data_IF_158610805764
#
_entry.id   IF_158610805764
#
_cell.length_a   1.000
_cell.length_b   1.000
_cell.length_c   1.000
_cell.angle_alpha   90.00
_cell.angle_beta   90.00
_cell.angle_gamma   90.00
#
_symmetry.space_group_name_H-M   'P 1'
#
loop_
_entity.id
_entity.type
_entity.pdbx_description
1 polymer ?
#
# COMPACT_ATOMS: atom_id res chain seq x y z
N UNK A 1 -38.56 35.86 -38.59
CA UNK A 1 -37.35 36.23 -36.93
C UNK A 1 -37.88 35.95 -35.84
N UNK A 2 -37.39 34.70 -35.71
CA UNK A 2 -37.52 34.46 -34.14
C UNK A 2 -36.25 34.64 -32.65
N UNK A 3 -36.36 36.02 -32.48
CA UNK A 3 -35.35 36.49 -31.07
C UNK A 3 -35.29 35.11 -30.29
N UNK A 4 -34.74 34.43 -30.41
CA UNK A 4 -33.90 33.39 -29.01
C UNK A 4 -33.47 34.38 -28.10
N UNK A 5 -34.24 34.63 -26.91
CA UNK A 5 -33.36 35.06 -25.93
C UNK A 5 -33.11 33.61 -24.98
N UNK A 6 -31.79 33.55 -25.12
CA UNK A 6 -31.17 32.70 -24.13
C UNK A 6 -30.90 33.49 -23.03
N UNK A 7 -31.76 32.78 -22.12
CA UNK A 7 -31.73 32.88 -20.61
C UNK A 7 -30.72 32.22 -19.57
N UNK A 8 -29.91 33.56 -19.43
CA UNK A 8 -28.83 33.18 -18.73
C UNK A 8 -29.39 32.15 -16.88
N UNK A 9 -29.09 31.51 -17.04
CA UNK A 9 -29.16 30.83 -16.11
C UNK A 9 -28.45 31.03 -14.85
N UNK A 10 -28.43 31.86 -13.94
CA UNK A 10 -27.86 32.63 -13.06
C UNK A 10 -26.97 31.52 -12.51
N UNK A 11 -25.84 31.14 -12.30
CA UNK A 11 -25.28 30.42 -11.51
C UNK A 11 -25.39 30.61 -10.32
N UNK A 12 -26.14 29.97 -8.94
CA UNK A 12 -26.37 29.91 -7.77
C UNK A 12 -25.07 30.30 -7.04
N UNK A 13 -25.19 31.08 -6.34
CA UNK A 13 -23.84 31.22 -5.38
C UNK A 13 -24.43 32.21 -3.88
N UNK A 14 -23.29 31.47 -3.26
CA UNK A 14 -24.01 32.00 -1.65
C UNK A 14 -23.62 33.04 -1.59
N UNK A 15 -24.31 34.08 -0.33
CA UNK A 15 -24.02 35.10 0.26
C UNK A 15 -22.50 35.53 0.47
N UNK A 16 -21.92 36.09 -0.25
CA UNK A 16 -20.64 36.92 0.45
C UNK A 16 -20.85 37.78 1.53
N UNK A 17 -19.37 38.30 2.02
CA UNK A 17 -19.40 39.21 3.11
C UNK A 17 -19.87 40.52 2.70
N UNK A 18 -19.81 41.26 1.46
CA UNK A 18 -20.01 42.23 1.37
C UNK A 18 -21.91 42.67 1.43
N UNK A 19 -22.47 41.25 0.94
CA UNK A 19 -23.94 41.08 0.71
C UNK A 19 -23.94 41.43 2.21
N UNK A 20 -23.65 40.58 2.95
CA UNK A 20 -23.62 40.50 4.42
C UNK A 20 -23.74 41.52 5.66
N UNK A 21 -22.15 42.26 4.63
CA UNK A 21 -22.61 44.24 5.20
C UNK A 21 -24.10 44.47 4.89
N UNK A 22 -24.67 44.98 3.64
CA UNK A 22 -25.07 45.55 3.25
C UNK A 22 -26.78 45.28 4.03
N UNK A 23 -26.85 43.31 4.35
CA UNK A 23 -27.87 42.88 4.89
C UNK A 23 -27.94 43.76 6.38
N UNK A 24 -26.82 44.01 7.09
CA UNK A 24 -26.41 43.73 8.16
C UNK A 24 -26.73 45.70 8.63
N UNK A 25 -26.41 46.69 7.62
CA UNK A 25 -26.76 47.76 7.88
C UNK A 25 -28.54 47.61 7.25
N UNK A 26 -28.72 47.50 6.34
CA UNK A 26 -30.45 47.50 6.03
C UNK A 26 -31.30 46.99 6.86
N UNK A 27 -30.98 46.53 7.90
CA UNK A 27 -31.89 45.42 9.24
C UNK A 27 -31.17 46.92 10.62
N UNK A 28 -30.24 47.56 10.56
CA UNK A 28 -30.24 48.09 11.62
C UNK A 28 -31.17 49.74 11.08
N UNK A 29 -31.07 50.03 9.80
CA UNK A 29 -32.10 51.20 8.98
C UNK A 29 -33.32 50.38 8.87
N UNK A 30 -33.75 49.59 9.79
CA UNK A 30 -35.29 49.30 9.92
C UNK A 30 -35.51 48.78 8.71
N UNK A 31 -35.15 48.35 8.02
CA UNK A 31 -35.67 48.09 6.18
C UNK A 31 -36.02 46.78 6.73
N UNK A 32 -37.43 46.15 5.72
CA UNK A 32 -38.04 44.84 6.09
C UNK A 32 -36.53 43.92 4.75
N UNK A 33 -37.40 42.60 4.75
CA UNK A 33 -36.38 41.26 4.60
C UNK A 33 -36.50 41.91 2.93
N UNK A 34 -37.84 41.78 2.77
CA UNK A 34 -37.94 42.22 1.04
C UNK A 34 -37.68 43.06 0.34
N UNK A 35 -37.27 44.30 1.30
CA UNK A 35 -36.49 45.67 0.97
C UNK A 35 -35.04 45.50 0.57
N UNK A 36 -34.28 44.84 1.64
CA UNK A 36 -32.98 44.24 1.52
C UNK A 36 -33.18 42.82 0.57
N UNK A 37 -33.61 42.29 0.35
CA UNK A 37 -33.64 41.42 -0.97
C UNK A 37 -33.57 42.03 -2.19
N UNK A 38 -34.60 43.02 -2.39
CA UNK A 38 -34.55 43.71 -3.97
C UNK A 38 -33.34 44.64 -3.62
N UNK A 39 -32.30 45.32 -2.93
CA UNK A 39 -31.40 45.80 -2.81
C UNK A 39 -30.01 44.85 -3.62
N UNK A 40 -30.25 43.84 -2.86
CA UNK A 40 -28.98 42.72 -3.54
C UNK A 40 -29.75 42.17 -4.30
N UNK A 41 -30.82 41.94 -4.93
CA UNK A 41 -31.02 41.36 -6.21
C UNK A 41 -31.30 39.96 -5.58
N UNK A 42 -31.62 39.21 -4.72
CA UNK A 42 -31.32 38.04 -4.29
C UNK A 42 -33.33 37.93 -3.93
N UNK A 43 -33.41 36.56 -3.61
CA UNK A 43 -34.87 36.15 -3.10
C UNK A 43 -35.31 36.29 -1.87
N UNK A 44 -36.30 37.02 -1.40
CA UNK A 44 -36.85 37.33 0.18
C UNK A 44 -36.60 35.70 1.27
N UNK A 45 -36.52 34.57 0.54
CA UNK A 45 -36.54 33.60 1.23
C UNK A 45 -34.80 32.99 1.37
N UNK A 46 -33.75 33.95 0.43
CA UNK A 46 -32.49 33.79 0.78
C UNK A 46 -32.01 34.55 1.89
N UNK A 47 -32.47 35.83 1.65
CA UNK A 47 -32.26 36.62 3.07
C UNK A 47 -33.14 36.26 4.58
N UNK A 48 -33.79 35.64 4.71
CA UNK A 48 -34.64 35.34 5.23
C UNK A 48 -34.15 34.26 5.86
N UNK A 49 -33.68 32.89 5.02
CA UNK A 49 -32.83 31.85 5.63
C UNK A 49 -31.11 32.40 6.25
N UNK A 50 -30.68 32.91 5.39
CA UNK A 50 -29.57 33.72 6.16
C UNK A 50 -29.78 34.34 7.19
N UNK A 51 -30.51 35.10 8.04
CA UNK A 51 -31.11 35.73 9.10
C UNK A 51 -30.91 34.48 10.13
N UNK A 52 -32.14 33.56 9.71
CA UNK A 52 -32.18 32.61 10.55
C UNK A 52 -31.07 31.67 11.21
N UNK A 53 -29.99 31.74 9.74
CA UNK A 53 -29.39 30.96 10.28
C UNK A 53 -28.15 31.40 10.41
N UNK A 54 -27.39 32.71 10.34
CA UNK A 54 -26.21 32.88 10.44
C UNK A 54 -26.13 34.06 11.02
N UNK A 55 -27.40 35.03 11.26
CA UNK A 55 -27.32 36.19 12.31
C UNK A 55 -28.05 36.00 13.53
N UNK A 56 -27.32 36.66 14.54
CA UNK A 56 -28.27 36.25 15.95
C UNK A 56 -29.03 38.07 16.30
N UNK A 57 -29.77 38.16 16.11
CA UNK A 57 -30.63 39.12 16.92
C UNK A 57 -31.08 38.74 18.21
N UNK A 58 -30.09 39.73 18.84
CA UNK A 58 -30.24 40.44 20.44
C UNK A 58 -30.89 41.35 20.29
N UNK A 59 -31.77 41.90 21.38
CA UNK A 59 -32.55 42.92 21.00
C UNK A 59 -31.97 43.96 21.77
N UNK A 60 -30.49 44.21 20.94
CA UNK A 60 -29.79 45.41 20.51
C UNK A 60 -28.76 45.80 19.79
N UNK A 61 -27.90 44.18 18.80
CA UNK A 61 -27.24 44.31 18.26
C UNK A 61 -26.96 43.35 17.02
N UNK A 62 -26.87 44.09 16.38
CA UNK A 62 -27.40 43.43 14.76
C UNK A 62 -26.02 43.02 14.39
N UNK A 63 -25.94 41.64 14.53
CA UNK A 63 -24.65 40.30 14.77
C UNK A 63 -23.90 41.10 13.30
N UNK A 64 -22.60 41.23 13.67
CA UNK A 64 -21.69 41.69 12.59
C UNK A 64 -21.75 40.68 11.64
N UNK A 65 -21.39 41.64 10.43
CA UNK A 65 -21.46 40.39 9.00
C UNK A 65 -20.39 39.19 9.12
N UNK A 66 -19.09 39.89 9.60
CA UNK A 66 -17.95 38.99 9.88
C UNK A 66 -18.68 37.73 10.95
N UNK A 67 -19.09 37.94 12.18
CA UNK A 67 -19.53 36.65 12.67
C UNK A 67 -20.63 35.96 11.56
N UNK A 68 -21.53 36.11 11.25
CA UNK A 68 -22.40 35.73 10.15
C UNK A 68 -21.45 35.04 9.09
N UNK A 69 -20.30 35.63 8.55
CA UNK A 69 -19.18 34.20 7.73
C UNK A 69 -19.06 33.12 8.27
N UNK A 70 -17.98 33.62 9.36
CA UNK A 70 -17.99 32.83 10.06
C UNK A 70 -18.99 31.82 10.57
N UNK A 71 -19.88 31.86 11.06
CA UNK A 71 -20.66 31.02 10.84
C UNK A 71 -21.54 30.27 9.72
N UNK A 72 -21.07 30.56 8.48
CA UNK A 72 -21.97 30.37 7.67
C UNK A 72 -20.34 29.27 6.96
N UNK A 73 -18.97 29.91 6.72
CA UNK A 73 -18.00 28.90 6.70
C UNK A 73 -17.87 27.69 7.72
N UNK A 74 -17.75 27.86 8.73
CA UNK A 74 -17.85 26.55 9.75
C UNK A 74 -18.96 25.60 9.19
N UNK A 75 -20.44 26.22 8.96
CA UNK A 75 -21.36 24.94 8.57
C UNK A 75 -20.72 24.16 7.11
N UNK A 76 -20.13 25.05 6.36
CA UNK A 76 -19.60 24.73 4.52
C UNK A 76 -18.80 23.55 5.38
N UNK A 77 -17.72 23.87 6.08
CA UNK A 77 -16.68 23.31 6.38
C UNK A 77 -17.31 21.88 7.26
N UNK A 78 -18.13 21.71 8.34
CA UNK A 78 -19.06 20.66 8.74
C UNK A 78 -19.83 19.77 7.46
N UNK A 79 -20.28 20.60 6.49
CA UNK A 79 -21.25 19.87 5.79
C UNK A 79 -20.38 19.04 4.88
N UNK A 80 -19.23 19.49 4.22
CA UNK A 80 -18.10 18.69 3.53
C UNK A 80 -17.60 17.42 4.57
N UNK A 81 -17.50 17.52 5.92
CA UNK A 81 -17.08 16.58 6.78
C UNK A 81 -17.48 15.61 6.30
N UNK A 82 -18.15 15.03 5.49
CA UNK A 82 -18.63 13.06 4.98
C UNK A 82 -18.08 12.71 5.86
N UNK A 83 -18.19 11.35 7.08
CA UNK A 83 -16.81 10.89 7.31
C UNK A 83 -16.63 9.73 6.54
N UNK A 84 -15.65 9.66 5.71
CA UNK A 84 -14.94 8.84 4.49
C UNK A 84 -15.79 7.52 4.59
N UNK A 85 -15.93 6.53 6.23
CA UNK A 85 -15.87 5.35 6.29
C UNK A 85 -17.35 5.73 7.05
N UNK A 86 -18.36 5.94 7.01
CA UNK A 86 -19.76 5.89 7.72
C UNK A 86 -20.26 4.56 9.02
N UNK A 87 -19.66 3.35 8.49
CA UNK A 87 -19.66 2.15 8.78
C UNK A 87 -19.17 1.69 9.51
N UNK A 88 -19.70 1.56 11.20
CA UNK A 88 -18.52 0.83 12.52
C UNK A 88 -17.63 0.01 11.93
N UNK A 89 -18.71 -1.33 11.23
CA UNK A 89 -18.64 -2.58 11.10
C UNK A 89 -17.52 -2.32 9.94
N UNK A 90 -17.37 -1.69 8.83
CA UNK A 90 -16.58 -1.68 7.85
C UNK A 90 -15.31 -1.31 8.52
N UNK A 91 -15.25 -0.17 9.25
CA UNK A 91 -13.55 0.62 10.30
C UNK A 91 -13.26 -0.63 11.33
N UNK A 92 -14.19 -1.26 11.78
CA UNK A 92 -13.71 -2.46 12.81
C UNK A 92 -12.48 -3.81 11.44
N UNK A 93 -13.62 -3.44 10.55
CA UNK A 93 -12.98 -4.76 9.59
C UNK A 93 -11.81 -4.31 9.03
N UNK A 94 -11.38 -3.15 8.43
CA UNK A 94 -10.47 -2.26 8.27
C UNK A 94 -9.02 -2.49 9.26
N UNK A 95 -9.59 -2.31 10.41
CA UNK A 95 -8.73 -2.21 11.68
C UNK A 95 -7.88 -3.47 12.18
N UNK A 96 -9.27 -4.42 12.05
CA UNK A 96 -8.19 -5.79 12.28
C UNK A 96 -7.30 -6.61 11.06
N UNK A 97 -8.04 -6.20 9.68
CA UNK A 97 -7.05 -6.56 8.59
C UNK A 97 -5.40 -5.71 8.54
N UNK A 98 -5.67 -4.59 8.87
CA UNK A 98 -4.28 -3.30 9.24
C UNK A 98 -3.50 -3.96 10.23
N UNK A 99 -3.85 -4.10 11.17
CA UNK A 99 -3.23 -4.83 12.01
C UNK A 99 -2.53 -5.93 11.76
N UNK A 100 -3.20 -7.14 11.07
CA UNK A 100 -2.75 -7.81 10.93
C UNK A 100 -1.69 -7.86 9.72
N UNK A 101 -1.23 -6.37 8.97
CA UNK A 101 -0.44 -6.37 7.99
C UNK A 101 -1.01 -6.04 6.48
N UNK A 102 -2.38 -6.63 6.38
CA UNK A 102 -2.83 -6.79 5.30
C UNK A 102 -2.48 -4.60 4.22
N UNK A 103 -2.53 -4.75 3.17
CA UNK A 103 -2.74 -3.55 2.55
C UNK A 103 -3.92 -3.13 2.20
N UNK A 104 -4.35 -1.41 1.95
CA UNK A 104 -5.71 -1.26 1.95
C UNK A 104 -6.18 -1.24 0.54
N UNK A 105 -5.12 -2.07 -0.50
CA UNK A 105 -5.97 -2.58 -1.83
C UNK A 105 -6.51 -3.78 -1.51
N UNK A 106 -5.87 -4.93 -0.68
CA UNK A 106 -6.39 -6.49 -0.26
C UNK A 106 -7.40 -6.01 0.31
N UNK A 107 -7.64 -5.01 1.84
CA UNK A 107 -8.62 -4.82 2.69
C UNK A 107 -9.86 -4.60 1.75
N UNK A 108 -9.62 -3.42 0.53
CA UNK A 108 -11.11 -3.21 0.09
C UNK A 108 -11.35 -3.92 -0.75
N UNK A 109 -10.92 -4.80 -1.75
CA UNK A 109 -11.22 -6.09 -2.67
C UNK A 109 -11.86 -7.33 -1.42
N UNK A 110 -11.65 -7.03 -0.10
CA UNK A 110 -11.68 -8.38 0.71
C UNK A 110 -13.96 -7.70 0.96
N UNK A 111 -12.94 -6.95 1.12
CA UNK A 111 -14.63 -6.00 1.80
C UNK A 111 -15.63 -6.08 0.87
N UNK A 112 -15.55 -5.81 -0.37
CA UNK A 112 -16.17 -6.13 -1.53
C UNK A 112 -16.71 -7.42 -1.58
N UNK A 113 -15.72 -8.62 -1.24
CA UNK A 113 -16.23 -9.99 -1.47
C UNK A 113 -17.17 -10.75 -0.28
N UNK A 114 -16.94 -9.50 0.68
CA UNK A 114 -17.61 -10.56 1.84
C UNK A 114 -19.06 -9.59 1.93
N UNK A 115 -19.10 -8.60 1.52
CA UNK A 115 -20.51 -7.75 1.50
C UNK A 115 -20.48 -6.87 0.63
N UNK A 116 -21.38 -6.80 -0.34
CA UNK A 116 -21.89 -5.90 -1.41
C UNK A 116 -22.00 -4.32 -0.90
N UNK A 117 -22.46 -4.28 0.61
CA UNK A 117 -22.70 -2.62 1.59
C UNK A 117 -21.59 -2.30 1.48
N UNK A 118 -20.68 -3.01 1.83
CA UNK A 118 -19.03 -2.75 2.08
C UNK A 118 -18.15 -2.10 0.78
N UNK A 119 -18.91 -1.92 -0.27
CA UNK A 119 -17.98 -1.30 -1.73
C UNK A 119 -17.40 0.05 -0.87
N UNK A 120 -15.83 -0.22 -1.25
CA UNK A 120 -14.94 0.64 -0.36
C UNK A 120 -13.75 0.92 -1.58
N UNK A 121 -13.48 1.89 -1.66
CA UNK A 121 -12.43 1.81 -2.43
C UNK A 121 -10.62 1.96 -1.78
N UNK A 122 -9.61 1.31 -2.08
CA UNK A 122 -8.44 1.45 -1.20
C UNK A 122 -7.86 3.10 -0.98
N UNK A 123 -8.25 3.95 -2.02
CA UNK A 123 -7.76 5.41 -1.95
C UNK A 123 -9.03 6.41 -0.67
N UNK A 124 -10.32 5.73 -0.46
CA UNK A 124 -10.97 6.22 0.20
C UNK A 124 -10.38 5.42 2.04
N UNK A 125 -9.79 4.56 2.27
CA UNK A 125 -9.48 3.72 3.27
C UNK A 125 -7.88 4.65 3.43
N UNK A 126 -6.95 4.98 2.53
CA UNK A 126 -5.77 5.41 2.84
C UNK A 126 -5.59 7.06 3.49
N UNK A 127 -6.74 7.42 2.62
CA UNK A 127 -7.43 9.16 3.23
C UNK A 127 -8.00 8.70 4.20
N UNK A 128 -8.77 7.96 4.71
CA UNK A 128 -9.25 7.65 6.18
C UNK A 128 -8.26 8.37 6.90
N UNK A 129 -7.71 7.03 7.22
CA UNK A 129 -5.90 6.68 7.65
C UNK A 129 -5.43 8.05 7.76
N UNK A 130 -4.66 8.56 6.59
CA UNK A 130 -3.68 10.37 6.74
C UNK A 130 -4.45 11.34 7.55
N UNK A 131 -6.41 10.90 7.40
CA UNK A 131 -6.66 12.27 7.31
C UNK A 131 -7.04 12.68 9.01
N UNK A 132 -7.94 10.89 9.47
CA UNK A 132 -9.02 10.92 10.34
C UNK A 132 -8.13 9.60 11.59
N UNK A 133 -7.70 8.97 11.09
CA UNK A 133 -6.88 7.89 11.75
C UNK A 133 -5.20 7.98 11.76
N UNK A 134 -4.75 9.05 11.94
CA UNK A 134 -3.14 8.55 11.76
C UNK A 134 -2.57 7.58 12.71
N UNK A 135 -2.88 7.16 14.02
CA UNK A 135 -2.51 6.44 14.48
C UNK A 135 -2.79 5.05 13.82
N UNK A 136 -3.37 4.46 13.00
CA UNK A 136 -3.23 3.71 12.00
C UNK A 136 -1.80 3.61 11.09
N UNK A 137 -1.13 4.68 10.83
CA UNK A 137 -0.08 4.80 9.59
C UNK A 137 0.96 3.63 9.68
N UNK A 138 1.71 3.51 11.16
CA UNK A 138 2.58 2.70 11.44
C UNK A 138 2.44 1.35 11.45
N UNK A 139 0.85 0.63 10.94
CA UNK A 139 0.03 -0.34 10.11
C UNK A 139 0.37 -1.15 8.94
N UNK A 140 0.43 0.36 8.08
CA UNK A 140 0.47 0.22 6.49
C UNK A 140 1.80 -0.27 6.25
N UNK A 141 1.83 -0.75 4.90
CA UNK A 141 2.85 -2.41 4.91
C UNK A 141 3.96 -1.25 4.16
N UNK A 142 3.59 -0.30 4.00
CA UNK A 142 4.81 0.96 3.57
C UNK A 142 4.86 2.40 4.72
N UNK A 143 5.55 2.50 5.89
CA UNK A 143 5.15 3.51 6.50
C UNK A 143 6.08 4.67 6.80
N UNK A 144 6.38 4.83 4.96
CA UNK A 144 7.72 5.61 4.82
C UNK A 144 7.79 7.18 5.14
N UNK A 145 8.40 7.61 6.21
CA UNK A 145 8.22 8.92 6.66
C UNK A 145 9.58 9.65 5.91
N UNK A 146 9.88 9.51 4.49
CA UNK A 146 10.98 9.95 3.89
C UNK A 146 11.53 9.50 2.84
N UNK A 147 11.38 9.87 1.82
CA UNK A 147 11.50 9.68 0.13
C UNK A 147 12.89 9.69 0.28
N UNK A 148 14.06 8.30 0.55
CA UNK A 148 15.83 8.32 0.27
C UNK A 148 16.05 8.88 -1.33
N UNK A 149 17.29 9.94 -1.58
CA UNK A 149 18.06 10.14 -2.45
C UNK A 149 18.80 9.00 -3.05
N UNK A 150 18.76 8.46 -4.32
CA UNK A 150 19.67 7.71 -4.73
C UNK A 150 21.13 8.49 -4.35
N UNK A 151 21.67 7.18 -3.55
CA UNK A 151 23.37 7.43 -3.50
C UNK A 151 23.98 7.43 -4.82
N UNK A 152 25.09 7.50 -5.04
CA UNK A 152 26.18 6.92 -5.54
C UNK A 152 26.76 6.00 -4.99
N UNK A 153 26.58 4.65 -5.69
CA UNK A 153 27.68 3.79 -5.32
C UNK A 153 28.86 3.19 -5.79
N UNK A 154 29.64 3.11 -4.96
CA UNK A 154 30.92 2.89 -6.18
C UNK A 154 31.65 1.79 -5.59
N UNK A 155 32.34 1.27 -6.11
CA UNK A 155 33.10 -0.25 -6.72
C UNK A 155 32.73 -1.35 -7.22
N UNK A 156 33.29 -1.75 -8.39
CA UNK A 156 32.90 -3.02 -9.11
C UNK A 156 33.68 -4.05 -8.46
N UNK A 157 32.91 -4.98 -7.71
CA UNK A 157 33.85 -6.42 -7.46
C UNK A 157 33.16 -7.35 -8.61
N UNK A 158 34.39 -7.80 -9.01
CA UNK A 158 33.92 -8.95 -9.96
C UNK A 158 33.65 -10.37 -9.47
N UNK A 159 32.55 -10.78 -9.28
CA UNK A 159 32.64 -12.11 -8.37
C UNK A 159 33.29 -13.11 -9.12
N UNK A 160 33.79 -13.95 -8.23
CA UNK A 160 34.53 -14.87 -8.55
C UNK A 160 33.47 -16.51 -9.00
N UNK A 161 32.69 -16.33 -9.16
CA UNK A 161 31.54 -17.88 -9.29
C UNK A 161 32.19 -17.93 -10.21
N UNK A 162 32.62 -19.60 -10.51
CA UNK A 162 32.78 -20.22 -11.61
C UNK A 162 31.38 -20.88 -12.28
N UNK A 163 31.78 -20.73 -13.90
CA UNK A 163 30.77 -21.41 -14.77
C UNK A 163 29.42 -20.59 -14.76
N UNK A 164 29.24 -19.07 -14.37
CA UNK A 164 28.02 -18.18 -14.26
C UNK A 164 27.36 -18.19 -15.16
N UNK A 165 26.16 -18.78 -15.32
CA UNK A 165 25.15 -18.21 -16.93
C UNK A 165 24.31 -17.15 -16.37
N UNK A 166 24.64 -15.96 -17.11
CA UNK A 166 23.53 -14.58 -16.84
C UNK A 166 22.53 -15.16 -17.04
N UNK A 167 21.21 -14.36 -16.58
CA UNK A 167 19.40 -14.27 -16.79
C UNK A 167 19.59 -13.69 -18.20
N UNK A 168 20.14 -13.51 -18.71
CA UNK A 168 20.23 -12.52 -20.59
C UNK A 168 20.08 -14.21 -21.16
N UNK A 169 20.93 -14.93 -20.99
CA UNK A 169 20.61 -16.50 -21.84
C UNK A 169 19.83 -17.63 -20.81
N UNK A 170 18.36 -16.73 -20.19
CA UNK A 170 17.45 -17.71 -19.39
C UNK A 170 16.20 -17.53 -20.52
N UNK A 171 15.72 -18.44 -20.73
CA UNK A 171 14.42 -18.25 -21.74
C UNK A 171 12.82 -17.49 -21.28
N UNK A 172 12.29 -16.61 -21.99
CA UNK A 172 11.56 -16.11 -22.03
C UNK A 172 10.35 -16.14 -21.09
N UNK A 173 9.66 -17.77 -21.17
CA UNK A 173 8.51 -18.26 -20.39
C UNK A 173 9.27 -18.36 -19.08
N UNK A 174 10.34 -18.12 -18.46
CA UNK A 174 10.83 -17.85 -16.71
C UNK A 174 11.26 -16.37 -16.62
N UNK A 175 11.46 -15.26 -17.37
CA UNK A 175 11.35 -14.07 -17.49
C UNK A 175 9.50 -13.62 -17.21
N UNK A 176 8.72 -13.95 -18.19
CA UNK A 176 7.32 -13.57 -18.17
C UNK A 176 6.37 -14.78 -17.09
N UNK A 177 7.42 -15.45 -16.21
CA UNK A 177 6.71 -16.50 -15.79
C UNK A 177 5.38 -16.95 -16.20
N UNK A 178 5.74 -17.13 -16.74
CA UNK A 178 4.40 -17.91 -17.48
C UNK A 178 4.21 -19.33 -17.00
N UNK A 179 5.25 -20.35 -16.75
CA UNK A 179 6.18 -21.37 -16.06
C UNK A 179 6.10 -21.02 -14.42
N UNK A 180 6.09 -22.44 -14.11
CA UNK A 180 5.80 -22.81 -12.75
C UNK A 180 7.50 -23.67 -12.50
N UNK A 181 7.89 -23.44 -11.35
CA UNK A 181 8.97 -24.29 -11.04
C UNK A 181 10.40 -23.43 -11.36
N UNK A 182 10.34 -22.01 -11.23
CA UNK A 182 11.25 -21.48 -11.14
C UNK A 182 11.55 -20.26 -9.89
N UNK A 183 12.55 -21.11 -9.22
CA UNK A 183 12.77 -20.28 -8.05
C UNK A 183 13.86 -18.61 -8.06
N UNK A 184 13.86 -18.26 -7.26
CA UNK A 184 14.45 -17.38 -7.18
C UNK A 184 15.39 -17.09 -5.65
N UNK A 185 16.47 -17.05 -5.39
CA UNK A 185 17.03 -17.43 -4.00
C UNK A 185 18.09 -15.70 -3.85
N UNK A 186 17.63 -15.78 -2.13
CA UNK A 186 18.48 -14.77 -1.66
C UNK A 186 18.70 -14.62 -0.18
N UNK A 187 19.96 -14.06 0.27
CA UNK A 187 19.99 -13.96 1.44
C UNK A 187 19.77 -12.87 2.57
N UNK A 188 19.59 -13.06 3.70
CA UNK A 188 19.12 -11.73 4.83
C UNK A 188 19.99 -11.44 5.82
N UNK A 189 20.99 -11.32 5.89
CA UNK A 189 21.81 -10.77 7.18
C UNK A 189 22.08 -9.73 8.32
N UNK A 190 22.34 -10.05 9.21
CA UNK A 190 22.61 -8.88 10.43
C UNK A 190 23.54 -8.70 10.28
N UNK A 191 24.17 -7.54 10.98
CA UNK A 191 25.35 -7.50 11.58
C UNK A 191 25.53 -7.67 13.11
N UNK A 192 24.38 -8.18 13.88
CA UNK A 192 24.88 -9.05 15.36
C UNK A 192 25.08 -10.17 15.31
N UNK A 193 25.14 -10.96 13.71
CA UNK A 193 25.68 -12.44 14.17
C UNK A 193 25.81 -12.79 12.93
N UNK A 194 26.67 -14.38 12.50
CA UNK A 194 27.42 -14.46 11.77
C UNK A 194 25.83 -15.52 10.96
N UNK A 195 24.85 -15.65 11.97
CA UNK A 195 23.84 -16.55 11.26
C UNK A 195 22.98 -15.48 10.46
N UNK A 196 22.40 -16.42 9.20
CA UNK A 196 21.56 -15.30 8.20
C UNK A 196 20.40 -16.22 8.05
N UNK A 197 19.77 -15.76 7.22
CA UNK A 197 18.08 -16.56 6.59
C UNK A 197 17.99 -16.59 5.31
N UNK A 198 18.03 -18.13 4.45
CA UNK A 198 17.56 -18.07 2.83
C UNK A 198 16.40 -18.01 3.03
N UNK A 199 16.14 -16.83 1.68
CA UNK A 199 14.88 -16.74 1.11
C UNK A 199 14.61 -17.37 -0.22
N UNK A 200 14.09 -18.18 -0.85
CA UNK A 200 13.34 -19.09 -1.64
C UNK A 200 12.20 -18.29 -2.19
N UNK A 201 11.93 -17.84 -3.30
CA UNK A 201 10.31 -17.55 -3.63
C UNK A 201 10.60 -18.47 -5.15
N UNK A 202 9.21 -18.86 -5.42
CA UNK A 202 8.69 -19.27 -6.58
C UNK A 202 8.10 -17.68 -7.60
N UNK A 203 8.80 -18.06 -8.45
CA UNK A 203 8.60 -16.66 -9.42
C UNK A 203 6.97 -16.25 -9.80
N UNK A 204 6.32 -17.29 -10.01
CA UNK A 204 5.60 -17.64 -10.76
C UNK A 204 4.17 -17.18 -9.90
N UNK A 205 4.54 -18.20 -8.35
CA UNK A 205 3.09 -18.66 -7.72
C UNK A 205 3.51 -17.64 -6.79
N UNK A 206 4.86 -16.86 -6.36
CA UNK A 206 4.71 -16.44 -5.18
C UNK A 206 4.96 -16.55 -3.83
N UNK A 207 5.30 -18.07 -4.00
CA UNK A 207 5.24 -19.30 -2.83
C UNK A 207 6.51 -19.01 -2.59
N UNK A 208 6.77 -18.62 -1.45
CA UNK A 208 7.90 -18.70 -0.43
C UNK A 208 8.32 -19.63 0.77
N UNK A 209 9.55 -19.78 0.39
CA UNK A 209 10.31 -20.74 1.90
C UNK A 209 11.52 -20.15 2.67
N UNK A 210 11.28 -19.85 3.86
CA UNK A 210 12.73 -19.49 4.41
C UNK A 210 13.31 -20.23 5.24
N UNK A 211 14.53 -20.08 5.17
CA UNK A 211 15.18 -21.39 6.40
C UNK A 211 16.33 -20.15 6.59
N UNK A 212 16.58 -20.66 8.00
CA UNK A 212 17.82 -19.99 8.84
C UNK A 212 19.10 -20.76 8.27
N UNK A 213 20.13 -20.32 8.37
CA UNK A 213 21.33 -20.77 8.26
C UNK A 213 22.21 -20.41 9.49
N UNK A 214 23.40 -21.36 9.31
CA UNK A 214 24.33 -21.14 10.55
C UNK A 214 25.22 -19.65 10.27
N UNK A 215 25.49 -19.97 8.84
CA UNK A 215 26.49 -18.80 8.61
C UNK A 215 26.05 -18.56 6.76
N UNK A 216 26.62 -17.07 6.59
CA UNK A 216 26.87 -17.58 4.72
C UNK A 216 27.39 -18.20 4.45
N UNK A 217 27.55 -19.35 4.13
CA UNK A 217 28.28 -19.97 3.03
C UNK A 217 28.23 -20.30 1.99
N UNK A 218 28.91 -21.16 0.99
CA UNK A 218 28.34 -21.85 0.20
C UNK A 218 28.02 -23.23 0.43
N UNK A 219 28.90 -23.72 1.42
CA UNK A 219 28.04 -24.70 1.70
C UNK A 219 26.78 -25.04 2.57
N UNK A 220 26.32 -24.19 3.64
CA UNK A 220 25.29 -23.83 4.28
C UNK A 220 23.80 -23.30 3.18
N UNK A 221 24.35 -22.45 1.95
CA UNK A 221 23.52 -22.31 1.03
C UNK A 221 23.20 -23.52 0.51
N UNK A 222 23.51 -24.51 -0.62
CA UNK A 222 23.75 -25.65 -0.53
C UNK A 222 22.98 -26.57 -0.03
N UNK A 223 23.11 -26.88 1.53
CA UNK A 223 22.38 -27.99 2.06
C UNK A 223 20.99 -27.55 2.06
N UNK A 224 20.94 -25.83 2.67
CA UNK A 224 19.77 -25.70 2.87
C UNK A 224 18.45 -25.52 1.61
N UNK A 225 19.08 -24.98 0.43
CA UNK A 225 18.27 -24.87 -0.72
C UNK A 225 18.05 -26.38 -1.07
N UNK A 226 18.87 -27.37 -1.10
CA UNK A 226 18.40 -28.82 -1.73
C UNK A 226 17.60 -29.19 -0.66
N UNK A 227 17.97 -29.00 0.77
CA UNK A 227 16.55 -29.85 1.42
C UNK A 227 14.89 -28.98 1.75
N UNK A 228 15.44 -27.70 1.47
CA UNK A 228 14.38 -27.10 0.44
C UNK A 228 13.04 -27.57 -0.22
N UNK A 229 13.99 -28.00 -1.43
CA UNK A 229 12.92 -27.93 -2.70
C UNK A 229 13.03 -29.38 -3.03
N UNK A 230 13.91 -30.49 -2.52
CA UNK A 230 13.96 -31.84 -2.52
C UNK A 230 12.62 -32.56 -2.33
N UNK A 231 12.07 -31.80 -1.03
CA UNK A 231 10.62 -32.31 -0.72
C UNK A 231 9.38 -32.01 -1.82
N UNK A 232 9.70 -31.22 -3.06
CA UNK A 232 8.92 -31.16 -3.71
C UNK A 232 8.71 -31.37 -4.73
N UNK A 233 7.63 -31.70 -5.85
CA UNK A 233 7.24 -32.52 -6.78
C UNK A 233 8.40 -31.88 -8.10
N UNK A 234 9.16 -32.53 -9.04
CA UNK A 234 9.99 -32.37 -9.73
C UNK A 234 9.62 -31.34 -11.19
N UNK A 235 8.24 -31.14 -10.98
CA UNK A 235 7.79 -30.29 -11.96
C UNK A 235 7.71 -28.99 -11.70
N UNK A 236 8.05 -29.13 -9.74
CA UNK A 236 7.92 -27.84 -9.32
C UNK A 236 9.61 -26.99 -9.23
N UNK A 237 10.37 -28.10 -9.68
CA UNK A 237 11.41 -27.65 -9.64
C UNK A 237 12.66 -27.63 -10.66
N UNK A 238 12.65 -26.45 -11.60
CA UNK A 238 13.45 -26.41 -13.02
C UNK A 238 14.71 -25.22 -13.01
N UNK A 239 14.97 -24.41 -12.09
CA UNK A 239 15.83 -23.13 -12.31
C UNK A 239 16.03 -23.04 -11.00
N UNK A 240 17.25 -22.19 -11.06
CA UNK A 240 17.35 -21.42 -9.60
C UNK A 240 17.69 -20.01 -10.18
N UNK A 241 17.29 -18.77 -9.81
CA UNK A 241 18.63 -17.78 -10.34
C UNK A 241 18.60 -17.23 -9.05
N UNK A 242 20.09 -16.94 -8.87
CA UNK A 242 20.99 -16.34 -7.74
C UNK A 242 21.61 -15.30 -8.08
N UNK A 243 21.74 -14.41 -6.68
CA UNK A 243 22.88 -12.72 -7.00
C UNK A 243 23.62 -13.60 -7.03
N UNK A 244 24.90 -12.29 -7.31
CA UNK A 244 26.12 -12.99 -7.83
C UNK A 244 26.93 -12.54 -5.93
N UNK A 245 26.71 -12.90 -5.22
CA UNK A 245 27.15 -13.07 -3.74
C UNK A 245 27.52 -14.49 -3.85
N UNK A 246 29.00 -14.55 -3.16
CA UNK A 246 30.06 -15.36 -2.82
C UNK A 246 29.19 -16.44 -2.28
N UNK A 247 28.38 -16.74 -1.21
CA UNK A 247 27.66 -17.69 -1.36
C UNK A 247 26.95 -18.61 -1.83
N UNK A 248 26.83 -18.47 -3.79
CA UNK A 248 26.17 -19.11 -4.54
C UNK A 248 27.27 -19.59 -5.27
N UNK A 249 28.56 -19.88 -4.36
CA UNK A 249 29.86 -20.71 -5.50
C UNK A 249 29.71 -22.06 -5.73
N UNK A 250 28.84 -22.66 -4.85
CA UNK A 250 28.63 -24.42 -5.02
C UNK A 250 26.80 -24.38 -5.53
N UNK A 251 26.66 -23.20 -6.39
CA UNK A 251 25.79 -23.79 -7.26
C UNK A 251 25.47 -25.10 -8.21
N UNK A 252 26.92 -25.48 -8.43
CA UNK A 252 26.87 -26.64 -9.19
C UNK A 252 26.66 -27.51 -8.66
N UNK A 253 27.05 -28.01 -7.59
CA UNK A 253 26.62 -28.80 -6.73
C UNK A 253 25.22 -28.93 -6.33
N UNK A 254 24.71 -27.66 -6.02
CA UNK A 254 23.03 -27.81 -6.03
C UNK A 254 22.13 -28.26 -7.39
N UNK A 255 22.81 -27.78 -8.67
CA UNK A 255 22.04 -28.20 -9.93
C UNK A 255 22.23 -29.34 -9.74
N UNK A 256 23.14 -30.15 -9.76
CA UNK A 256 23.44 -31.57 -9.73
C UNK A 256 22.81 -32.47 -8.72
N UNK A 257 22.36 -31.57 -7.36
CA UNK A 257 21.49 -32.58 -6.53
C UNK A 257 20.38 -32.43 -6.64
N UNK A 258 19.59 -31.11 -7.18
CA UNK A 258 18.22 -31.04 -8.02
C UNK A 258 17.58 -31.29 -9.43
N UNK A 259 18.98 -31.66 -10.09
CA UNK A 259 18.45 -31.55 -11.78
C UNK A 259 17.97 -30.08 -12.41
N UNK A 260 18.54 -29.04 -11.85
CA UNK A 260 18.09 -27.51 -12.37
C UNK A 260 19.09 -26.69 -13.14
N UNK A 261 18.90 -25.92 -13.31
CA UNK A 261 19.67 -25.12 -14.48
C UNK A 261 19.68 -23.77 -13.53
N UNK A 262 21.29 -22.79 -13.15
CA UNK A 262 20.99 -21.92 -12.18
C UNK A 262 21.22 -21.16 -13.39
N UNK A 263 20.56 -19.54 -12.79
CA UNK A 263 21.07 -18.19 -13.16
C UNK A 263 21.31 -17.11 -12.47
N UNK A 264 22.03 -16.40 -13.09
CA UNK A 264 23.03 -15.24 -12.34
C UNK A 264 22.67 -13.96 -12.88
N UNK A 265 21.81 -12.79 -11.51
CA UNK A 265 21.60 -11.64 -11.92
C UNK A 265 23.05 -10.91 -12.48
N UNK A 266 22.52 -9.87 -13.90
CA UNK A 266 23.39 -8.86 -14.09
C UNK A 266 24.05 -8.03 -12.86
N UNK A 267 25.27 -7.72 -12.83
CA UNK A 267 25.64 -6.66 -11.81
C UNK A 267 25.65 -5.84 -11.80
N UNK A 268 25.00 -4.97 -10.89
CA UNK A 268 24.41 -3.36 -10.58
C UNK A 268 22.51 -3.42 -11.50
N UNK A 269 22.09 -4.56 -12.13
CA UNK A 269 20.77 -4.42 -12.07
C UNK A 269 19.43 -4.97 -11.21
N UNK A 270 19.67 -4.03 -10.53
CA UNK A 270 18.93 -4.23 -8.84
C UNK A 270 17.19 -4.44 -9.48
N UNK A 271 16.71 -4.16 -10.48
CA UNK A 271 15.60 -4.29 -10.91
C UNK A 271 15.11 -5.29 -11.33
N UNK A 272 16.27 -6.68 -11.37
CA UNK A 272 15.77 -7.78 -11.73
C UNK A 272 15.59 -8.59 -9.81
N UNK A 273 16.00 -7.67 -8.81
CA UNK A 273 15.97 -8.55 -7.80
C UNK A 273 14.55 -7.66 -7.01
N UNK A 274 13.33 -6.68 -7.72
CA UNK A 274 12.36 -6.39 -7.21
C UNK A 274 11.48 -7.09 -6.57
N UNK A 275 11.18 -8.29 -7.03
CA UNK A 275 10.07 -9.43 -6.46
C UNK A 275 10.71 -9.93 -5.02
N UNK A 276 12.15 -10.40 -4.78
CA UNK A 276 12.55 -10.57 -3.64
C UNK A 276 12.92 -9.74 -2.34
N UNK A 277 13.75 -8.56 -2.74
CA UNK A 277 13.58 -7.42 -2.09
C UNK A 277 12.18 -7.07 -1.49
N UNK A 278 11.14 -7.01 -2.34
CA UNK A 278 9.45 -6.87 -1.46
C UNK A 278 9.26 -7.78 -0.53
N UNK A 279 9.17 -9.05 -0.59
CA UNK A 279 9.46 -10.44 0.25
C UNK A 279 10.59 -10.01 1.37
N UNK A 280 11.58 -9.43 1.30
CA UNK A 280 12.54 -9.23 2.09
C UNK A 280 11.97 -7.92 2.90
N UNK A 281 11.23 -7.07 2.55
CA UNK A 281 10.73 -5.68 3.24
C UNK A 281 9.69 -6.11 3.73
N UNK A 282 9.12 -7.24 3.75
CA UNK A 282 7.81 -7.81 4.26
C UNK A 282 8.33 -8.25 5.84
N UNK A 283 9.51 -9.15 5.40
CA UNK A 283 10.23 -9.87 6.60
C UNK A 283 10.63 -9.27 7.33
N UNK A 284 11.48 -7.88 6.89
CA UNK A 284 11.87 -6.96 8.13
C UNK A 284 10.78 -6.15 8.91
N UNK A 285 9.79 -6.74 8.58
CA UNK A 285 8.83 -5.61 9.29
C UNK A 285 8.07 -6.69 10.50
N UNK A 286 8.51 -7.86 10.27
CA UNK A 286 9.25 -8.66 11.83
C UNK A 286 9.96 -8.61 12.56
N UNK A 287 11.33 -8.91 11.62
CA UNK A 287 12.62 -8.85 12.11
C UNK A 287 13.20 -7.22 11.43
N UNK A 288 13.30 -6.46 11.97
CA UNK A 288 14.05 -5.22 11.85
C UNK A 288 15.63 -5.56 11.38
N UNK A 289 16.58 -4.52 10.75
CA UNK A 289 18.00 -4.62 10.01
C UNK A 289 18.90 -5.32 11.01
N UNK A 290 19.03 -4.93 12.36
CA UNK A 290 19.36 -5.23 13.74
C UNK A 290 19.01 -6.30 14.43
N UNK A 291 18.17 -7.40 14.16
CA UNK A 291 17.60 -8.76 14.48
C UNK A 291 19.11 -9.55 14.70
N UNK A 292 19.53 -10.21 15.66
CA UNK A 292 19.87 -11.63 15.96
C UNK A 292 19.43 -12.72 15.44
N UNK A 293 20.02 -13.02 14.09
CA UNK A 293 19.55 -14.28 13.67
C UNK A 293 19.83 -15.52 14.53
N UNK A 294 20.55 -15.54 15.23
CA UNK A 294 21.20 -16.65 16.23
C UNK A 294 19.84 -17.05 17.58
N UNK A 295 19.28 -15.80 17.41
CA UNK A 295 18.07 -15.82 18.37
C UNK A 295 16.60 -16.54 18.07
N UNK A 296 16.57 -16.13 17.10
CA UNK A 296 15.50 -16.80 15.85
C UNK A 296 15.33 -17.88 15.78
N UNK A 297 14.00 -18.33 16.04
CA UNK A 297 13.79 -20.03 15.52
C UNK A 297 13.59 -20.16 13.99
N UNK A 298 13.92 -21.32 13.67
CA UNK A 298 13.57 -21.78 12.21
C UNK A 298 11.54 -22.23 12.64
N UNK A 299 11.22 -22.41 13.58
CA UNK A 299 9.64 -22.13 13.81
C UNK A 299 8.99 -20.78 13.31
N UNK A 300 9.77 -20.16 14.14
CA UNK A 300 9.34 -18.33 13.81
C UNK A 300 9.18 -18.26 12.54
N UNK A 301 10.37 -18.65 11.77
CA UNK A 301 10.65 -17.87 10.10
C UNK A 301 8.96 -19.15 9.49
N UNK A 302 8.91 -20.35 9.99
CA UNK A 302 7.92 -21.11 9.27
C UNK A 302 6.78 -20.22 9.64
N UNK A 303 6.32 -19.34 10.50
CA UNK A 303 5.00 -18.75 10.60
C UNK A 303 5.33 -17.70 9.80
N UNK A 304 6.40 -16.58 9.68
CA UNK A 304 5.82 -15.69 8.73
C UNK A 304 6.04 -16.02 7.62
N UNK A 305 6.75 -17.44 7.33
CA UNK A 305 6.31 -17.85 5.16
C UNK A 305 4.70 -18.36 5.43
N UNK A 306 4.53 -18.96 6.00
CA UNK A 306 3.22 -19.10 6.48
C UNK A 306 1.88 -17.71 6.16
N UNK A 307 2.67 -16.89 6.96
CA UNK A 307 1.73 -15.56 6.84
C UNK A 307 1.71 -14.55 5.69
N UNK A 308 2.87 -14.74 5.52
CA UNK A 308 3.17 -14.28 3.65
C UNK A 308 2.56 -15.61 2.35
N UNK A 309 2.56 -16.35 2.81
CA UNK A 309 1.93 -17.26 1.97
C UNK A 309 0.49 -17.41 1.42
N UNK A 310 -0.35 -16.99 2.73
CA UNK A 310 -1.82 -16.92 3.20
C UNK A 310 -2.29 -15.41 2.70
N UNK A 311 -1.21 -14.67 1.97
CA UNK A 311 -1.78 -13.25 2.46
C UNK A 311 -2.25 -13.36 0.91
N UNK A 312 -3.51 -12.68 0.19
CA UNK A 312 -3.63 -12.09 -0.62
C UNK A 312 -2.91 -11.31 -1.42
N UNK A 313 -2.99 -11.71 -2.80
CA UNK A 313 -2.03 -10.67 -4.25
C UNK A 313 -2.55 -10.61 -4.79
N UNK A 314 -2.98 -9.03 -5.01
CA UNK A 314 -3.33 -8.35 -6.42
C UNK A 314 -2.66 -8.99 -7.81
N UNK A 315 -1.55 -9.21 -7.71
CA UNK A 315 -0.91 -9.79 -8.71
C UNK A 315 -1.25 -11.55 -9.23
N UNK A 316 -1.99 -12.20 -8.27
CA UNK A 316 -2.19 -13.80 -8.49
C UNK A 316 -4.05 -13.54 -8.34
N UNK A 317 -4.87 -12.47 -8.70
CA UNK A 317 -6.45 -12.15 -8.58
C UNK A 317 -6.80 -12.56 -7.18
N UNK A 318 -6.05 -12.09 -6.18
CA UNK A 318 -6.45 -11.99 -4.86
C UNK A 318 -6.61 -13.09 -4.05
N UNK A 319 -6.01 -14.20 -4.94
CA UNK A 319 -5.41 -15.67 -4.32
C UNK A 319 -4.28 -15.36 -3.88
N UNK A 320 -4.52 -16.55 -2.77
CA UNK A 320 -2.97 -16.50 -2.24
C UNK A 320 -1.67 -16.96 -2.86
N UNK A 321 -0.44 -17.00 -2.36
CA UNK A 321 0.65 -17.76 -2.74
C UNK A 321 0.38 -19.26 -2.37
N UNK A 322 -0.19 -19.45 -1.32
CA UNK A 322 -0.66 -20.94 -1.34
C UNK A 322 -1.34 -22.18 -2.14
N UNK A 323 -2.81 -21.03 -2.20
CA UNK A 323 -3.54 -21.76 -2.96
C UNK A 323 -3.09 -21.83 -4.12
N UNK A 324 -2.60 -21.03 -5.21
CA UNK A 324 -1.90 -21.57 -5.92
C UNK A 324 -1.03 -22.12 -6.18
N UNK A 325 -0.04 -22.27 -5.43
CA UNK A 325 1.14 -23.41 -5.61
C UNK A 325 0.63 -25.03 -5.22
N UNK A 326 -0.31 -25.34 -4.40
CA UNK A 326 -0.55 -26.46 -3.82
C UNK A 326 -1.71 -26.44 -5.39
N UNK A 327 -2.36 -25.90 -5.76
CA UNK A 327 -3.19 -26.19 -7.46
C UNK A 327 -2.35 -26.67 -8.33
N UNK A 328 -1.07 -26.15 -8.15
CA UNK A 328 -0.05 -26.75 -9.46
C UNK A 328 1.02 -27.84 -9.11
N UNK A 329 0.98 -28.29 -7.87
CA UNK A 329 1.31 -29.02 -7.17
C UNK A 329 0.96 -30.45 -7.54
N UNK A 330 -0.65 -30.44 -7.13
CA UNK A 330 -1.53 -31.57 -7.33
C UNK A 330 -1.05 -31.52 -8.72
#
# INVERSE_FOLDING_TARGET
>A
MKKNTSKDVKKYSHLDIEEREEMAIGLEKGLKQCEIARLLNRSPSTISREIKRNMFIMDYVVCRANAAQRRADCRNRQSHKKQRIPSKKLRRFICKYLFIGYSPEIIAAMASNDNERWKTNYETIYQWIYNDRKDLIPFLTRSHKKRRKRGSGNQKHCSKIPNRVTVDKRPDCINLRSKTGHWKIDTVISRMSKAAIMVLAERKTRYLIIKKLQAKTGIEMHYATVRSLKSLPSKLIKSITYDNGLENVTHERTNKALNVKSYFCNPYHSWEKGTIENVIGIIRRFYPKKTDWKKVSQWDLNKVARYINNKPMKLLGYKTPYQIFVALAS
#
